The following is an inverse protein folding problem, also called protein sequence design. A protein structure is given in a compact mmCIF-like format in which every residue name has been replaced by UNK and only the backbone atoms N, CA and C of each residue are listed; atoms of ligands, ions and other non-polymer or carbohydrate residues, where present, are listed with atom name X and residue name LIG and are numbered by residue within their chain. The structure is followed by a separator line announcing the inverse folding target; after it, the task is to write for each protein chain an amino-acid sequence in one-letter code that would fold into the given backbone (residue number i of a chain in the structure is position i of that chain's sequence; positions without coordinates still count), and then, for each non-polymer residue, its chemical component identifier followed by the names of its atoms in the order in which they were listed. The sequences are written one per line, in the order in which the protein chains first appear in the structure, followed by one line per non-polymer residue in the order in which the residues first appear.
data_IF_194209590665
#
_entry.id   IF_194209590665
#
_cell.length_a   1.000
_cell.length_b   1.000
_cell.length_c   1.000
_cell.angle_alpha   90.00
_cell.angle_beta   90.00
_cell.angle_gamma   90.00
#
_symmetry.space_group_name_H-M   'P 1'
#
loop_
_entity.id
_entity.type
_entity.pdbx_description
1 polymer ?
#
# COMPACT_ATOMS: atom_id res chain seq x y z
N UNK A 1 -21.02 -1.29 61.74
CA UNK A 1 -20.30 -0.77 60.63
C UNK A 1 -19.20 -1.48 59.91
N UNK A 2 -19.71 -1.48 58.58
CA UNK A 2 -18.43 -2.62 57.53
C UNK A 2 -16.99 -2.33 57.61
N UNK A 3 -16.15 -3.07 57.44
CA UNK A 3 -15.95 -4.05 56.44
C UNK A 3 -14.76 -5.21 56.66
N UNK A 4 -14.96 -5.91 55.76
CA UNK A 4 -13.70 -6.75 55.92
C UNK A 4 -13.04 -7.04 54.62
N UNK A 5 -11.74 -7.17 54.58
CA UNK A 5 -10.90 -7.92 53.72
C UNK A 5 -11.03 -7.84 52.45
N UNK A 6 -10.10 -7.39 51.26
CA UNK A 6 -9.88 -8.26 50.65
C UNK A 6 -8.30 -7.67 49.84
N UNK A 7 -7.25 -8.85 49.68
CA UNK A 7 -6.39 -8.71 48.72
C UNK A 7 -6.84 -8.40 46.84
N UNK A 8 -6.47 -7.69 46.11
CA UNK A 8 -6.26 -7.71 44.73
C UNK A 8 -4.99 -7.78 43.87
N UNK A 9 -4.41 -8.83 43.38
CA UNK A 9 -3.90 -9.37 42.24
C UNK A 9 -2.91 -8.28 41.40
N UNK A 10 -1.81 -8.34 41.42
CA UNK A 10 -0.67 -8.50 40.77
C UNK A 10 -1.28 -8.67 39.24
N UNK A 11 -1.54 -7.82 38.13
CA UNK A 11 -1.74 -8.57 37.00
C UNK A 11 -0.44 -8.51 36.21
N UNK A 12 0.90 -9.66 36.22
CA UNK A 12 1.75 -9.26 35.51
C UNK A 12 1.56 -9.78 34.04
N UNK A 13 1.48 -8.67 32.97
CA UNK A 13 1.26 -8.88 31.44
C UNK A 13 2.56 -9.40 30.82
N UNK A 14 2.90 -10.85 30.55
CA UNK A 14 3.91 -11.41 29.85
C UNK A 14 3.56 -10.83 28.72
N UNK A 15 5.09 -10.38 27.82
CA UNK A 15 4.88 -10.20 26.53
C UNK A 15 5.34 -11.39 25.62
N UNK A 16 4.44 -12.31 25.26
CA UNK A 16 4.47 -13.76 24.97
C UNK A 16 3.12 -14.51 24.16
N UNK A 17 3.00 -13.66 23.10
CA UNK A 17 2.45 -14.84 22.03
C UNK A 17 2.64 -14.62 20.94
N UNK A 18 3.61 -14.68 20.32
CA UNK A 18 3.83 -14.49 18.60
C UNK A 18 3.05 -14.82 17.92
N UNK A 19 2.41 -14.88 16.72
CA UNK A 19 1.29 -15.43 16.29
C UNK A 19 2.43 -16.52 15.55
N UNK A 20 1.35 -18.03 15.52
CA UNK A 20 1.52 -19.04 14.66
C UNK A 20 2.46 -18.73 13.64
N UNK A 21 4.04 -18.72 13.54
CA UNK A 21 4.81 -19.19 11.83
C UNK A 21 4.06 -20.67 11.77
N UNK A 22 3.54 -20.45 10.41
CA UNK A 22 2.99 -21.05 9.51
C UNK A 22 4.54 -22.15 9.00
N UNK A 23 4.03 -23.24 9.38
CA UNK A 23 5.18 -23.77 8.77
C UNK A 23 4.84 -24.99 7.58
N UNK A 24 5.64 -24.51 6.50
CA UNK A 24 5.51 -25.06 4.90
C UNK A 24 5.24 -26.67 4.93
N UNK A 25 4.27 -27.38 4.69
CA UNK A 25 4.69 -28.81 4.62
C UNK A 25 5.16 -29.35 3.22
N UNK A 26 6.42 -29.49 3.52
CA UNK A 26 7.19 -30.62 2.09
C UNK A 26 6.73 -31.50 1.33
N UNK A 27 5.76 -31.37 0.18
CA UNK A 27 5.25 -32.43 -0.02
C UNK A 27 6.54 -33.28 -1.15
N UNK A 28 6.68 -34.36 -1.27
CA UNK A 28 7.38 -35.50 -2.18
C UNK A 28 6.92 -35.76 -3.14
N UNK A 29 7.24 -35.26 -4.20
CA UNK A 29 7.07 -35.50 -5.91
C UNK A 29 6.95 -37.11 -6.07
N UNK A 30 5.92 -38.01 -5.65
CA UNK A 30 6.06 -39.05 -6.24
C UNK A 30 5.08 -39.32 -7.76
N UNK A 31 6.11 -39.92 -8.65
CA UNK A 31 5.34 -39.80 -10.12
C UNK A 31 4.81 -41.26 -10.63
N UNK A 32 3.47 -40.83 -10.90
CA UNK A 32 2.59 -42.06 -11.64
C UNK A 32 1.87 -41.52 -12.61
N UNK A 33 1.65 -42.34 -13.83
CA UNK A 33 1.25 -42.11 -15.23
C UNK A 33 -0.23 -42.35 -15.30
N UNK A 34 -0.75 -41.63 -16.16
CA UNK A 34 -1.95 -41.46 -17.13
C UNK A 34 -3.33 -42.39 -16.63
N UNK A 35 -4.05 -41.81 -17.68
CA UNK A 35 -5.68 -42.01 -17.87
C UNK A 35 -6.86 -42.71 -17.05
N UNK A 36 -8.03 -41.78 -17.73
CA UNK A 36 -9.50 -42.17 -16.71
C UNK A 36 -10.18 -40.53 -17.52
N UNK A 37 -10.50 -40.62 -18.54
CA UNK A 37 -11.75 -39.91 -18.40
C UNK A 37 -12.90 -39.59 -17.56
N UNK A 38 -13.12 -38.86 -16.78
CA UNK A 38 -14.70 -38.65 -16.45
C UNK A 38 -15.15 -37.00 -16.06
N UNK A 39 -16.27 -36.65 -17.25
CA UNK A 39 -16.65 -35.42 -16.77
C UNK A 39 -17.35 -35.10 -15.62
N UNK A 40 -17.09 -33.81 -15.30
CA UNK A 40 -17.14 -33.62 -13.86
C UNK A 40 -17.62 -31.85 -14.29
N UNK A 41 -18.72 -31.61 -14.72
CA UNK A 41 -19.65 -30.37 -14.68
C UNK A 41 -18.95 -29.29 -13.39
N UNK A 42 -18.12 -28.91 -13.85
CA UNK A 42 -17.73 -27.29 -13.08
C UNK A 42 -18.41 -26.36 -13.60
N UNK A 43 -19.46 -25.92 -12.60
CA UNK A 43 -19.96 -24.58 -12.34
C UNK A 43 -19.54 -23.44 -12.55
N UNK A 44 -19.91 -23.00 -14.01
CA UNK A 44 -18.81 -21.71 -14.25
C UNK A 44 -19.84 -20.58 -13.48
N UNK A 45 -19.32 -20.30 -12.54
CA UNK A 45 -20.10 -18.71 -12.11
C UNK A 45 -19.51 -18.04 -12.60
N UNK A 46 -20.72 -17.47 -13.61
CA UNK A 46 -20.37 -16.01 -14.17
C UNK A 46 -19.45 -14.74 -13.50
N UNK A 47 -18.69 -14.58 -13.35
CA UNK A 47 -18.24 -13.33 -12.65
C UNK A 47 -17.88 -12.49 -14.37
N UNK A 48 -19.33 -11.64 -14.26
CA UNK A 48 -19.08 -10.35 -15.45
C UNK A 48 -19.10 -9.79 -14.11
N UNK A 49 -17.80 -9.68 -13.44
CA UNK A 49 -17.29 -8.12 -13.07
C UNK A 49 -17.14 -6.69 -13.93
N UNK A 50 -18.06 -5.96 -13.46
CA UNK A 50 -17.85 -4.44 -14.24
C UNK A 50 -16.80 -4.01 -13.71
N UNK A 51 -14.99 -4.56 -14.35
CA UNK A 51 -14.41 -3.58 -14.05
C UNK A 51 -14.22 -1.85 -14.21
N UNK A 52 -14.31 -1.47 -12.97
CA UNK A 52 -13.85 -0.06 -13.14
C UNK A 52 -12.47 0.35 -14.42
N UNK A 53 -13.60 1.45 -15.30
CA UNK A 53 -12.91 1.82 -15.79
C UNK A 53 -11.29 2.78 -15.67
N UNK A 54 -10.47 3.29 -16.23
CA UNK A 54 -9.42 3.88 -16.37
C UNK A 54 -9.92 5.31 -15.67
N UNK A 55 -11.15 5.72 -16.25
CA UNK A 55 -11.36 7.12 -16.33
C UNK A 55 -12.27 7.55 -14.79
N UNK A 56 -12.87 6.02 -14.59
CA UNK A 56 -13.84 6.51 -13.40
C UNK A 56 -12.46 6.43 -12.33
N UNK A 57 -11.45 5.45 -12.58
CA UNK A 57 -10.51 5.33 -11.26
C UNK A 57 -10.19 6.70 -10.87
N UNK A 58 -9.34 7.22 -11.72
CA UNK A 58 -9.22 8.89 -11.92
C UNK A 58 -9.75 9.83 -11.50
N UNK A 59 -10.60 9.63 -11.82
CA UNK A 59 -12.14 10.79 -11.12
C UNK A 59 -12.10 10.63 -9.41
N UNK A 60 -12.19 9.10 -9.57
CA UNK A 60 -12.76 8.87 -8.22
C UNK A 60 -11.49 9.06 -7.12
N UNK A 61 -10.18 9.19 -7.58
CA UNK A 61 -9.07 9.27 -7.00
C UNK A 61 -8.40 10.96 -6.67
N UNK A 62 -9.28 11.90 -7.76
CA UNK A 62 -9.16 13.25 -7.63
C UNK A 62 -10.02 14.18 -6.83
N UNK A 63 -11.40 13.20 -6.66
CA UNK A 63 -12.54 13.42 -5.66
C UNK A 63 -11.87 12.90 -4.09
N UNK A 64 -11.52 12.27 -3.95
CA UNK A 64 -10.76 11.90 -2.33
C UNK A 64 -9.75 12.64 -2.28
N UNK A 65 -8.97 13.58 -3.05
CA UNK A 65 -7.95 14.27 -2.78
C UNK A 65 -8.54 15.73 -2.54
N UNK A 66 -9.17 16.04 -3.39
CA UNK A 66 -10.30 17.43 -3.00
C UNK A 66 -11.24 17.03 -1.76
N UNK A 67 -11.84 16.42 -1.25
CA UNK A 67 -11.91 16.09 0.31
C UNK A 67 -11.04 15.97 1.07
N UNK A 68 -9.66 15.39 0.68
CA UNK A 68 -8.68 15.64 2.28
C UNK A 68 -8.51 16.64 2.25
N UNK A 69 -8.23 17.46 0.95
CA UNK A 69 -7.78 18.57 0.86
C UNK A 69 -8.86 19.66 1.96
N UNK A 70 -10.13 19.49 1.56
CA UNK A 70 -11.10 20.04 2.47
C UNK A 70 -10.93 19.91 4.01
N UNK A 71 -10.88 18.45 4.02
CA UNK A 71 -10.88 17.84 5.58
C UNK A 71 -9.36 18.62 6.12
N UNK A 72 -8.66 18.41 5.31
CA UNK A 72 -7.44 18.78 6.06
C UNK A 72 -7.50 20.73 6.52
N UNK A 73 -7.98 21.28 5.78
CA UNK A 73 -7.84 22.71 5.65
C UNK A 73 -8.87 22.89 6.62
N UNK A 74 -9.93 22.37 7.19
CA UNK A 74 -11.11 21.84 7.90
C UNK A 74 -10.30 21.93 9.40
N UNK A 75 -9.22 21.00 9.34
CA UNK A 75 -9.00 20.35 10.57
C UNK A 75 -7.50 21.24 10.80
N UNK A 76 -6.88 22.14 10.28
CA UNK A 76 -5.97 22.68 10.43
C UNK A 76 -6.36 23.66 11.78
N UNK A 77 -8.29 24.15 11.88
CA UNK A 77 -8.55 24.97 12.54
C UNK A 77 -8.75 24.45 13.89
N UNK A 78 -8.68 23.21 13.89
CA UNK A 78 -9.25 22.13 15.12
C UNK A 78 -8.09 21.11 15.25
N UNK A 79 -6.81 21.12 16.44
CA UNK A 79 -5.68 20.26 16.26
C UNK A 79 -6.28 19.15 17.32
N UNK A 80 -7.09 17.90 16.68
CA UNK A 80 -7.30 16.90 17.81
C UNK A 80 -7.47 15.51 17.12
N UNK A 81 -6.12 15.03 17.24
CA UNK A 81 -6.10 13.31 16.52
C UNK A 81 -4.90 13.07 16.98
N UNK A 82 -4.29 11.61 17.29
CA UNK A 82 -2.94 11.35 17.29
C UNK A 82 -2.34 11.39 15.55
N UNK A 83 -0.90 12.40 15.40
CA UNK A 83 -0.30 12.21 13.83
C UNK A 83 -0.53 13.90 13.26
N UNK A 84 -1.74 14.77 13.88
CA UNK A 84 -2.02 15.87 13.44
C UNK A 84 -0.84 16.76 13.12
N UNK A 85 0.46 16.65 14.39
CA UNK A 85 1.06 17.52 13.96
C UNK A 85 2.33 16.92 12.38
N UNK A 86 1.91 15.99 11.40
CA UNK A 86 2.80 15.75 10.39
C UNK A 86 1.65 16.80 10.01
N UNK A 87 0.85 17.12 9.82
CA UNK A 87 0.54 18.01 8.60
C UNK A 87 1.19 19.75 8.04
N UNK A 88 1.43 20.01 9.20
CA UNK A 88 2.29 21.21 9.12
C UNK A 88 3.42 21.31 8.28
N UNK A 89 3.66 20.33 8.85
CA UNK A 89 5.18 19.77 7.50
C UNK A 89 4.50 19.31 6.50
N UNK A 90 4.17 18.44 6.02
CA UNK A 90 3.71 18.22 4.85
C UNK A 90 3.50 19.90 4.12
N UNK A 91 2.41 20.73 4.51
CA UNK A 91 2.44 21.89 3.85
C UNK A 91 3.34 22.65 3.66
N UNK A 92 4.48 22.56 4.48
CA UNK A 92 5.47 23.07 4.28
C UNK A 92 6.55 22.74 3.82
N UNK A 93 6.51 21.85 3.31
CA UNK A 93 7.72 20.84 2.15
C UNK A 93 6.76 21.21 0.44
N UNK A 94 5.96 20.89 0.34
CA UNK A 94 4.92 20.55 -0.50
C UNK A 94 5.33 22.46 -1.00
N UNK A 95 4.74 23.44 -0.05
CA UNK A 95 5.24 24.92 -0.46
C UNK A 95 6.81 25.67 -0.86
N UNK A 96 7.23 24.56 0.04
CA UNK A 96 8.92 24.87 -0.27
C UNK A 96 9.51 24.15 -1.83
N UNK A 97 8.70 22.93 -1.88
CA UNK A 97 9.65 22.57 -3.52
C UNK A 97 8.47 23.73 -4.24
N UNK A 98 8.05 23.92 -4.59
CA UNK A 98 7.25 24.92 -5.83
C UNK A 98 7.87 26.10 -5.42
N UNK A 99 7.97 26.62 -4.05
CA UNK A 99 8.65 28.01 -4.12
C UNK A 99 10.45 27.96 -4.89
N UNK A 100 10.85 27.12 -4.77
CA UNK A 100 11.99 26.33 -5.28
C UNK A 100 11.93 26.26 -7.01
N UNK A 101 11.02 25.86 -7.08
CA UNK A 101 10.82 25.81 -8.68
C UNK A 101 11.02 23.81 -8.85
N UNK A 102 11.36 23.31 -8.26
CA UNK A 102 11.93 21.91 -8.04
C UNK A 102 10.05 21.09 -8.23
N UNK A 103 9.72 21.48 -7.91
CA UNK A 103 8.28 20.44 -7.88
C UNK A 103 7.90 20.42 -9.54
N UNK A 104 7.86 19.19 -9.98
CA UNK A 104 7.08 18.18 -11.14
C UNK A 104 6.01 17.78 -10.86
N UNK A 105 5.35 17.66 -12.59
CA UNK A 105 3.86 17.08 -12.43
C UNK A 105 3.70 15.77 -12.03
N UNK A 106 2.56 15.64 -11.45
CA UNK A 106 1.30 15.86 -11.65
C UNK A 106 1.19 17.48 -10.42
N UNK A 107 0.48 18.27 -10.89
CA UNK A 107 0.21 19.52 -10.25
C UNK A 107 -1.06 19.64 -9.78
N UNK A 108 -1.94 19.56 -8.78
CA UNK A 108 -1.07 20.53 -7.53
C UNK A 108 -0.33 19.05 -7.20
N UNK A 109 0.66 19.78 -5.87
CA UNK A 109 1.63 18.29 -5.65
C UNK A 109 0.92 18.07 -3.75
N UNK A 110 0.06 18.95 -3.43
CA UNK A 110 -0.63 18.58 -2.36
C UNK A 110 -1.65 17.42 -1.97
N UNK A 111 -1.53 16.95 -1.11
CA UNK A 111 -2.39 15.64 -1.18
C UNK A 111 -1.64 14.50 -1.51
N UNK A 112 -0.39 14.78 -2.49
CA UNK A 112 0.72 13.54 -3.28
C UNK A 112 2.03 13.35 -2.79
N UNK A 113 2.61 11.97 -2.95
CA UNK A 113 3.96 12.34 -2.62
C UNK A 113 4.40 12.79 -4.08
N UNK A 114 5.35 13.99 -3.72
CA UNK A 114 5.66 15.25 -4.59
C UNK A 114 6.64 14.41 -5.52
N UNK A 115 6.53 14.71 -6.79
CA UNK A 115 7.33 14.83 -7.79
C UNK A 115 7.96 16.00 -7.68
N UNK A 116 9.36 15.46 -7.79
CA UNK A 116 10.83 16.65 -8.06
C UNK A 116 11.68 16.46 -9.39
N UNK A 117 12.46 17.61 -9.33
CA UNK A 117 13.24 17.89 -10.48
C UNK A 117 14.33 16.69 -9.77
N UNK A 118 15.14 16.25 -10.54
CA UNK A 118 16.26 14.71 -10.13
C UNK A 118 15.86 14.01 -9.54
N UNK A 119 14.35 13.36 -9.70
CA UNK A 119 13.88 12.23 -9.44
C UNK A 119 14.66 10.96 -10.30
N UNK A 120 14.98 11.18 -11.28
CA UNK A 120 14.96 10.10 -11.89
C UNK A 120 16.66 9.72 -11.80
N UNK A 121 17.80 10.89 -11.65
CA UNK A 121 18.74 10.87 -10.48
C UNK A 121 19.26 10.13 -9.10
N UNK A 122 17.96 10.59 -8.13
CA UNK A 122 17.53 9.90 -7.28
C UNK A 122 17.22 8.38 -7.61
N UNK A 123 16.55 7.92 -8.46
CA UNK A 123 16.34 6.52 -9.10
C UNK A 123 17.71 5.72 -9.82
N UNK A 124 18.53 6.31 -10.00
CA UNK A 124 19.57 5.90 -10.56
C UNK A 124 20.41 5.39 -9.59
N UNK A 125 21.07 6.32 -8.44
CA UNK A 125 21.65 6.33 -7.30
C UNK A 125 21.24 5.29 -6.63
N UNK A 126 19.57 4.74 -6.49
CA UNK A 126 19.41 3.62 -5.48
C UNK A 126 19.36 2.37 -6.44
N UNK A 127 19.56 2.36 -7.47
CA UNK A 127 20.15 1.40 -8.23
C UNK A 127 21.12 0.95 -8.13
N UNK A 128 22.13 1.93 -7.76
CA UNK A 128 23.50 1.72 -7.72
C UNK A 128 23.85 1.25 -6.12
N UNK A 129 22.65 0.85 -5.79
CA UNK A 129 23.08 0.30 -4.02
C UNK A 129 22.80 -1.17 -4.11
N UNK A 130 23.98 -1.62 -3.58
CA UNK A 130 24.09 -3.18 -2.78
C UNK A 130 22.85 -4.03 -2.79
N UNK A 131 22.43 -3.95 -2.19
CA UNK A 131 20.64 -3.71 -1.46
C UNK A 131 19.69 -4.00 -2.98
N UNK A 132 19.91 -3.03 -3.70
CA UNK A 132 19.07 -2.81 -4.70
C UNK A 132 19.44 -3.89 -5.57
N UNK A 133 21.17 -4.16 -5.61
CA UNK A 133 21.68 -5.26 -6.99
C UNK A 133 21.32 -6.30 -6.38
N UNK A 134 21.58 -6.64 -5.15
CA UNK A 134 21.28 -8.16 -4.48
C UNK A 134 19.48 -8.42 -4.59
N UNK A 135 18.68 -7.65 -4.53
CA UNK A 135 17.18 -7.96 -4.49
C UNK A 135 16.44 -8.22 -5.64
N UNK A 136 16.03 -9.90 -5.66
CA UNK A 136 15.48 -10.11 -6.70
C UNK A 136 14.02 -9.41 -6.91
N UNK A 137 13.67 -9.45 -5.81
CA UNK A 137 11.97 -8.75 -5.51
C UNK A 137 12.07 -7.78 -5.55
N UNK A 138 11.45 -6.58 -5.78
CA UNK A 138 11.79 -5.17 -4.96
C UNK A 138 10.25 -4.62 -5.13
N UNK A 139 9.46 -4.53 -3.42
CA UNK A 139 8.11 -3.36 -3.69
C UNK A 139 8.80 -2.02 -4.01
N UNK A 140 7.92 -1.58 -4.94
CA UNK A 140 7.65 0.01 -4.92
C UNK A 140 6.19 0.35 -4.87
N UNK A 141 6.17 1.47 -4.87
CA UNK A 141 5.02 2.63 -4.36
C UNK A 141 4.60 2.70 -5.97
N UNK A 142 3.25 2.97 -5.98
CA UNK A 142 2.85 3.62 -8.27
C UNK A 142 2.96 5.02 -7.80
N UNK A 143 3.58 5.92 -6.89
CA UNK A 143 3.80 7.17 -6.51
C UNK A 143 4.53 7.43 -8.36
N UNK A 144 3.67 8.95 -8.62
CA UNK A 144 5.13 9.54 -9.47
C UNK A 144 6.12 9.52 -9.42
N UNK A 145 6.73 10.00 -8.84
CA UNK A 145 8.61 10.39 -8.18
C UNK A 145 9.10 8.91 -8.14
N UNK A 146 8.45 7.96 -8.04
CA UNK A 146 8.88 6.37 -8.05
C UNK A 146 9.12 5.48 -9.49
N UNK A 147 8.32 6.01 -10.16
CA UNK A 147 8.26 5.63 -11.82
C UNK A 147 9.56 5.05 -12.22
N UNK A 148 10.52 6.02 -12.31
CA UNK A 148 11.93 5.84 -12.41
C UNK A 148 12.60 4.52 -11.65
N UNK A 149 12.42 4.33 -10.48
CA UNK A 149 12.30 3.18 -9.78
C UNK A 149 11.79 2.06 -10.35
N UNK A 150 10.61 2.19 -10.45
CA UNK A 150 9.97 0.84 -10.84
C UNK A 150 10.80 0.20 -12.43
N UNK A 151 10.91 0.92 -13.45
CA UNK A 151 11.67 1.05 -14.27
C UNK A 151 13.12 0.80 -14.17
N UNK A 152 13.97 0.91 -13.74
CA UNK A 152 15.04 0.24 -12.72
C UNK A 152 14.93 -0.97 -12.37
N UNK A 153 13.72 -1.63 -11.72
CA UNK A 153 13.73 -2.94 -11.07
C UNK A 153 13.11 -3.64 -12.48
N UNK A 154 12.77 -3.20 -13.03
CA UNK A 154 12.13 -4.11 -14.43
C UNK A 154 13.26 -4.35 -15.71
N UNK A 155 14.13 -3.13 -15.54
CA UNK A 155 14.89 -2.90 -16.59
C UNK A 155 16.21 -3.87 -16.23
N UNK A 156 16.39 -4.07 -14.82
CA UNK A 156 17.53 -4.82 -14.72
C UNK A 156 16.65 -6.17 -14.25
N UNK A 157 16.20 -6.71 -14.80
CA UNK A 157 15.41 -8.00 -15.19
C UNK A 157 15.10 -8.97 -13.26
N UNK A 158 14.36 -7.46 -12.34
CA UNK A 158 13.95 -8.51 -11.62
C UNK A 158 12.21 -7.43 -11.44
N UNK A 159 11.88 -8.56 -10.17
CA UNK A 159 10.56 -8.69 -10.18
C UNK A 159 10.05 -7.61 -9.44
N UNK A 160 9.03 -6.68 -9.79
CA UNK A 160 8.50 -5.76 -9.63
C UNK A 160 7.48 -5.96 -8.35
N UNK A 161 6.80 -5.82 -7.17
CA UNK A 161 5.92 -5.93 -6.71
C UNK A 161 5.17 -4.33 -6.28
N UNK A 162 3.95 -4.10 -6.77
CA UNK A 162 3.62 -3.08 -6.82
C UNK A 162 1.71 -2.97 -6.63
N UNK A 163 1.26 -1.95 -5.07
CA UNK A 163 0.34 -2.16 -4.71
C UNK A 163 -0.92 -1.39 -5.95
N UNK A 164 -2.04 -2.07 -6.05
CA UNK A 164 -2.71 -1.61 -6.63
C UNK A 164 -3.46 0.05 -6.10
N UNK A 165 -3.84 0.91 -6.53
CA UNK A 165 -3.80 2.40 -5.84
C UNK A 165 -5.06 2.18 -4.73
N UNK A 166 -4.41 2.28 -3.38
CA UNK A 166 -5.67 2.71 -2.51
C UNK A 166 -6.48 1.29 -2.56
N UNK A 167 -5.49 0.50 -2.57
CA UNK A 167 -5.62 -1.42 -2.40
C UNK A 167 -7.40 -1.38 -2.48
N UNK A 168 -8.10 -0.80 -3.55
CA UNK A 168 -9.97 -0.66 -3.87
C UNK A 168 -10.15 -2.08 -4.55
N UNK A 169 -9.36 -2.44 -5.73
CA UNK A 169 -9.24 -3.57 -7.12
C UNK A 169 -8.95 -4.70 -6.65
N UNK A 170 -7.87 -4.45 -5.84
CA UNK A 170 -6.83 -5.66 -5.61
C UNK A 170 -5.75 -5.47 -4.36
N UNK A 171 -4.05 -6.41 -4.08
CA UNK A 171 -3.67 -6.41 -3.00
C UNK A 171 -1.97 -6.07 -4.06
N UNK A 172 -1.40 -6.53 -4.27
CA UNK A 172 -0.24 -6.46 -5.23
C UNK A 172 -0.26 -6.93 -6.67
N UNK A 173 0.14 -6.26 -7.43
CA UNK A 173 0.35 -6.90 -9.01
C UNK A 173 2.63 -7.13 -9.12
N UNK A 174 2.56 -8.25 -9.63
CA UNK A 174 3.90 -8.60 -9.86
C UNK A 174 4.21 -8.13 -11.28
N UNK A 175 5.18 -7.70 -11.51
CA UNK A 175 5.85 -6.98 -12.91
C UNK A 175 6.65 -7.92 -12.98
N UNK A 176 7.18 -9.05 -14.49
CA UNK A 176 8.52 -9.08 -14.67
C UNK A 176 9.01 -9.13 -15.81
N UNK A 177 10.24 -8.97 -16.56
CA UNK A 177 10.80 -7.75 -17.46
C UNK A 177 10.51 -8.96 -19.11
N UNK A 178 10.44 -10.42 -18.60
CA UNK A 178 10.22 -11.37 -19.68
C UNK A 178 9.03 -11.35 -20.07
N UNK A 179 7.79 -10.88 -19.48
CA UNK A 179 6.34 -10.54 -20.08
C UNK A 179 6.34 -9.00 -20.31
N UNK A 180 7.12 -8.22 -20.82
CA UNK A 180 6.84 -6.99 -20.99
C UNK A 180 7.60 -6.57 -22.02
N UNK A 181 7.29 -6.12 -23.51
CA UNK A 181 8.18 -5.82 -24.35
C UNK A 181 8.59 -4.10 -23.91
N UNK A 182 10.34 -4.40 -24.51
CA UNK A 182 11.12 -2.96 -24.12
C UNK A 182 10.43 -1.49 -24.69
N UNK A 183 9.73 -1.05 -25.87
CA UNK A 183 9.08 -0.20 -25.97
C UNK A 183 8.08 -0.04 -24.31
N UNK A 184 7.42 -0.72 -24.46
CA UNK A 184 5.81 -0.89 -23.17
C UNK A 184 6.69 -0.74 -21.64
N UNK A 185 7.62 -0.84 -21.88
CA UNK A 185 8.92 -0.74 -20.26
C UNK A 185 8.25 0.72 -19.48
N UNK A 186 8.28 1.62 -20.03
CA UNK A 186 7.59 3.07 -19.44
C UNK A 186 6.29 3.24 -19.16
N UNK A 187 5.59 2.15 -19.98
CA UNK A 187 3.44 1.98 -19.66
C UNK A 187 3.65 0.94 -18.40
N UNK A 188 3.92 0.00 -18.30
CA UNK A 188 3.99 -1.15 -17.44
C UNK A 188 4.60 -0.46 -16.34
N UNK A 189 5.09 0.38 -15.92
CA UNK A 189 5.79 1.22 -14.88
C UNK A 189 4.19 2.79 -14.16
N UNK A 190 3.24 2.14 -15.20
CA UNK A 190 2.48 3.68 -14.80
C UNK A 190 1.30 2.51 -14.14
N UNK A 191 0.21 2.96 -13.17
CA UNK A 191 -0.61 2.58 -12.68
C UNK A 191 -1.94 1.78 -13.68
N UNK A 192 -2.02 2.10 -14.97
CA UNK A 192 -2.35 1.81 -15.68
C UNK A 192 -1.87 0.00 -16.34
N UNK A 193 -0.57 0.34 -17.17
CA UNK A 193 0.14 -0.67 -17.13
C UNK A 193 0.68 -1.69 -16.59
N UNK A 194 0.54 -1.42 -14.74
CA UNK A 194 0.40 -2.26 -13.89
C UNK A 194 -0.93 -3.25 -14.23
N UNK A 195 -1.82 -2.37 -14.74
CA UNK A 195 -3.29 -3.43 -14.85
C UNK A 195 -3.40 -4.30 -15.71
N UNK A 196 -2.62 -4.02 -16.79
CA UNK A 196 -2.66 -4.71 -18.14
C UNK A 196 -1.36 -5.82 -17.98
N UNK A 197 0.19 -5.15 -17.11
CA UNK A 197 0.99 -6.39 -17.35
C UNK A 197 1.25 -7.53 -16.25
N UNK A 198 0.90 -6.57 -15.00
CA UNK A 198 0.85 -7.28 -13.70
C UNK A 198 -0.03 -8.56 -13.60
N UNK A 199 0.57 -9.74 -12.61
CA UNK A 199 -0.07 -10.47 -12.15
C UNK A 199 -0.69 -10.44 -10.78
N UNK A 200 -1.61 -10.33 -10.52
CA UNK A 200 -2.34 -10.32 -8.86
C UNK A 200 -1.90 -11.43 -8.01
N UNK A 201 -1.64 -10.56 -6.61
CA UNK A 201 -0.77 -11.79 -5.69
C UNK A 201 -2.17 -12.03 -4.90
N UNK A 202 -2.14 -12.90 -4.67
CA UNK A 202 -3.07 -13.60 -3.70
C UNK A 202 -2.21 -13.48 -1.71
N UNK A 203 -2.97 -13.63 -0.69
CA UNK A 203 -2.76 -13.49 0.25
C UNK A 203 -1.79 -14.88 0.71
N UNK A 204 -2.09 -16.07 -0.03
CA UNK A 204 -1.65 -17.32 0.01
C UNK A 204 0.08 -17.16 -1.04
N UNK A 205 0.14 -16.56 -1.31
CA UNK A 205 1.22 -16.51 -2.07
C UNK A 205 2.25 -16.62 -1.50
N UNK A 206 3.38 -17.52 -1.70
CA UNK A 206 4.73 -17.56 -1.12
C UNK A 206 5.87 -16.21 -2.10
N UNK A 207 5.61 -15.10 -1.44
CA UNK A 207 6.62 -13.99 -1.60
C UNK A 207 7.33 -13.58 -0.53
N UNK A 208 8.48 -13.47 -1.34
CA UNK A 208 10.25 -12.97 -0.77
C UNK A 208 10.45 -11.44 -0.79
N UNK A 209 9.87 -10.68 -0.41
CA UNK A 209 11.05 -9.12 -1.11
C UNK A 209 11.83 -8.63 -0.47
N UNK A 210 13.16 -8.33 -0.92
CA UNK A 210 14.32 -7.65 -0.65
C UNK A 210 14.77 -6.65 -0.33
N UNK A 211 13.52 -5.70 -0.51
CA UNK A 211 13.75 -4.39 -0.77
C UNK A 211 12.53 -3.46 -0.82
N UNK A 212 12.00 -2.59 0.15
CA UNK A 212 11.12 -2.33 0.20
C UNK A 212 11.10 -0.52 -0.09
N UNK A 213 10.34 -0.13 -1.32
CA UNK A 213 10.81 1.33 -2.01
C UNK A 213 9.02 1.93 -1.51
N UNK A 214 9.25 2.76 -0.60
CA UNK A 214 8.33 3.87 -0.23
C UNK A 214 8.23 5.13 -0.79
N UNK A 215 7.32 5.89 -0.88
CA UNK A 215 6.82 7.35 -0.95
C UNK A 215 6.91 8.12 0.06
N UNK A 216 7.28 9.41 0.16
CA UNK A 216 7.85 10.20 1.34
C UNK A 216 7.58 11.59 1.10
N UNK A 217 6.62 12.57 1.98
CA UNK A 217 6.47 13.86 1.73
C UNK A 217 7.75 14.43 2.68
N UNK A 218 8.01 14.11 3.51
CA UNK A 218 9.28 14.61 4.54
C UNK A 218 9.86 13.24 5.10
N UNK A 219 11.69 13.32 5.55
CA UNK A 219 12.33 12.90 5.78
C UNK A 219 13.06 13.45 6.94
N UNK A 220 13.17 12.68 8.30
CA UNK A 220 14.46 13.38 9.07
C UNK A 220 15.76 12.11 9.27
N UNK A 221 16.29 12.68 8.24
CA UNK A 221 17.64 11.75 8.07
C UNK A 221 18.47 11.10 8.59
N UNK A 222 18.41 11.82 9.84
CA UNK A 222 19.33 11.46 11.31
C UNK A 222 18.62 10.37 11.93
N UNK A 223 17.53 10.16 11.81
CA UNK A 223 16.66 8.81 12.89
C UNK A 223 15.67 8.30 12.16
N UNK A 224 15.36 8.45 10.54
CA UNK A 224 14.90 7.71 9.36
C UNK A 224 13.75 7.92 9.43
N UNK A 225 13.01 8.77 10.56
CA UNK A 225 11.28 9.15 10.53
C UNK A 225 11.08 9.59 9.56
N UNK A 226 9.88 9.24 8.65
CA UNK A 226 9.31 9.82 7.70
C UNK A 226 7.92 10.10 7.70
N UNK A 227 7.10 10.96 7.02
CA UNK A 227 6.09 11.42 6.93
C UNK A 227 5.87 11.31 5.29
N UNK A 228 4.38 10.57 5.01
CA UNK A 228 4.11 10.27 3.57
C UNK A 228 2.65 11.27 3.84
N UNK A 229 1.93 11.37 2.42
CA UNK A 229 0.89 11.74 2.14
C UNK A 229 -0.28 12.00 3.11
N UNK A 230 -0.57 11.02 4.24
CA UNK A 230 -1.28 10.71 5.45
C UNK A 230 -2.51 10.05 5.02
N UNK A 231 -2.70 9.48 3.82
CA UNK A 231 -4.18 8.35 3.93
C UNK A 231 -3.42 7.19 4.78
N UNK A 232 -2.47 6.42 5.30
CA UNK A 232 -1.90 5.28 5.83
C UNK A 232 -1.73 3.79 4.88
N UNK A 233 -1.88 3.92 3.95
CA UNK A 233 -1.87 2.89 2.76
C UNK A 233 -0.61 2.11 2.84
N UNK A 234 0.73 3.10 2.41
CA UNK A 234 2.20 2.46 2.78
C UNK A 234 2.30 1.67 3.89
N UNK A 235 1.60 2.35 5.06
CA UNK A 235 1.57 1.03 6.58
C UNK A 235 0.69 0.36 6.38
N UNK A 236 -0.54 0.30 5.75
CA UNK A 236 -1.07 -1.05 6.03
C UNK A 236 -0.54 -1.64 4.84
N UNK A 237 -0.40 -1.73 3.25
CA UNK A 237 1.08 -2.35 2.61
C UNK A 237 1.87 -3.09 3.59
N UNK A 238 2.84 -2.64 4.25
CA UNK A 238 4.06 -3.42 5.31
C UNK A 238 2.96 -4.27 6.30
N UNK A 239 2.15 -3.82 6.96
CA UNK A 239 1.68 -4.88 7.97
C UNK A 239 1.03 -5.94 6.96
N UNK A 240 0.52 -5.88 6.02
CA UNK A 240 -0.36 -6.89 5.07
C UNK A 240 1.40 -7.57 4.68
N UNK A 241 2.47 -7.33 4.49
CA UNK A 241 3.39 -8.05 3.66
C UNK A 241 4.21 -8.56 4.98
N UNK A 242 4.16 -8.07 6.32
CA UNK A 242 4.30 -8.60 7.54
C UNK A 242 3.70 -9.80 7.32
N UNK A 243 2.60 -9.40 7.74
CA UNK A 243 1.57 -11.00 7.90
C UNK A 243 1.91 -12.01 7.31
N UNK A 244 2.18 -11.79 5.98
CA UNK A 244 2.02 -12.88 4.77
C UNK A 244 3.82 -13.68 4.87
N UNK A 245 4.46 -13.05 5.81
CA UNK A 245 5.90 -13.45 5.78
C UNK A 245 6.59 -12.73 4.50
N UNK A 246 5.74 -11.80 3.81
CA UNK A 246 6.81 -11.09 2.46
C UNK A 246 7.96 -10.63 2.65
N UNK A 247 7.78 -9.84 3.86
CA UNK A 247 8.84 -8.83 4.40
C UNK A 247 9.26 -9.21 6.00
N UNK A 248 10.04 -9.03 6.81
CA UNK A 248 10.86 -8.71 7.92
C UNK A 248 11.13 -7.87 8.28
N UNK A 249 11.13 -8.15 9.93
CA UNK A 249 12.12 -6.32 10.39
C UNK A 249 13.65 -6.33 10.35
N UNK A 250 13.85 -7.37 9.64
CA UNK A 250 15.16 -6.70 8.90
C UNK A 250 15.59 -6.39 7.32
N UNK A 251 13.89 -6.96 6.74
CA UNK A 251 13.62 -5.85 5.34
C UNK A 251 13.75 -4.60 5.25
N UNK A 252 15.00 -3.84 4.18
CA UNK A 252 15.50 -2.35 4.42
C UNK A 252 14.23 -1.71 3.63
N UNK A 253 13.97 -0.52 4.31
CA UNK A 253 12.85 0.28 3.80
C UNK A 253 13.78 1.31 3.05
N UNK A 254 13.46 1.59 1.70
CA UNK A 254 14.25 2.90 0.86
C UNK A 254 13.26 3.83 0.63
N UNK A 255 13.46 4.81 0.77
CA UNK A 255 12.33 5.90 -0.25
C UNK A 255 13.77 7.16 -1.09
N UNK A 256 12.73 7.20 -2.17
CA UNK A 256 13.53 8.24 -2.55
C UNK A 256 12.92 9.72 -2.53
N UNK A 257 13.58 11.31 -2.15
CA UNK A 257 13.15 11.76 -2.11
C UNK A 257 14.00 13.39 -2.65
N UNK A 258 13.55 14.54 -2.51
CA UNK A 258 14.29 15.39 -3.09
C UNK A 258 15.30 16.23 -2.02
N UNK A 259 15.87 16.50 -1.60
CA UNK A 259 16.82 17.24 -0.81
C UNK A 259 16.20 17.98 0.36
N UNK A 260 15.46 19.04 -0.36
CA UNK A 260 14.14 19.73 0.53
C UNK A 260 13.03 19.04 1.08
N UNK A 261 13.12 17.90 0.77
CA UNK A 261 12.32 16.84 1.76
C UNK A 261 13.30 16.41 3.14
N UNK A 262 14.41 16.51 2.72
CA UNK A 262 15.15 16.24 4.47
C UNK A 262 14.78 17.48 5.44
N UNK A 263 14.10 16.86 6.49
CA UNK A 263 13.66 17.77 7.45
C UNK A 263 14.65 17.23 8.96
N UNK A 264 14.40 17.81 9.94
CA UNK A 264 15.01 17.74 11.36
C UNK A 264 14.13 17.88 11.94
N UNK A 265 12.99 18.41 12.34
CA UNK A 265 11.77 18.44 13.01
C UNK A 265 10.66 17.28 13.11
N UNK A 266 10.79 16.00 13.03
CA UNK A 266 10.43 14.40 13.15
C UNK A 266 10.81 13.81 14.08
N UNK A 267 10.28 14.14 15.28
CA UNK A 267 10.94 13.06 16.48
C UNK A 267 10.51 11.80 16.69
N UNK A 268 11.45 11.17 17.09
CA UNK A 268 10.94 9.74 16.88
C UNK A 268 9.88 9.31 18.13
N UNK A 269 9.83 9.90 18.88
CA UNK A 269 8.74 10.02 19.97
C UNK A 269 7.46 10.12 19.72
N UNK A 270 7.06 11.18 18.69
CA UNK A 270 6.43 11.80 18.04
C UNK A 270 5.61 10.51 17.10
N UNK A 271 6.18 9.79 16.11
CA UNK A 271 6.09 8.71 15.78
C UNK A 271 5.10 7.71 16.06
N UNK A 272 4.14 6.80 15.40
CA UNK A 272 3.02 6.04 16.10
C UNK A 272 3.52 4.94 15.62
N UNK A 273 2.83 3.80 16.01
CA UNK A 273 3.84 2.45 16.43
C UNK A 273 3.57 1.87 14.95
N UNK A 274 2.45 2.12 14.05
CA UNK A 274 2.32 1.77 12.70
C UNK A 274 3.03 2.44 11.91
N UNK A 275 3.70 3.86 11.84
CA UNK A 275 4.22 4.22 11.04
C UNK A 275 5.92 3.65 10.49
N UNK A 276 6.22 3.18 9.48
CA UNK A 276 7.02 2.86 8.71
C UNK A 276 8.62 3.44 8.72
N UNK A 277 9.67 3.42 9.39
CA UNK A 277 10.39 4.37 9.47
C UNK A 277 11.50 3.96 8.13
N UNK A 278 12.21 4.39 7.54
CA UNK A 278 13.54 4.16 6.65
C UNK A 278 14.81 4.11 7.01
N UNK A 279 15.58 2.63 6.35
CA UNK A 279 16.68 2.48 6.51
C UNK A 279 18.09 3.58 5.57
N UNK A 280 17.13 3.57 4.51
CA UNK A 280 17.88 4.53 3.41
C UNK A 280 17.53 5.45 2.49
N UNK A 281 17.59 6.87 3.14
CA UNK A 281 17.22 7.72 1.74
C UNK A 281 17.88 7.97 1.19
N UNK A 282 17.45 8.30 -0.31
CA UNK A 282 18.15 8.44 -1.44
C UNK A 282 17.71 10.14 -2.23
N UNK A 283 18.51 10.64 -2.08
CA UNK A 283 18.86 12.20 -2.74
C UNK A 283 19.37 12.12 -4.04
N UNK A 284 19.33 12.97 -5.38
CA UNK A 284 19.68 13.80 -6.29
C UNK A 284 20.67 13.51 -6.03
N UNK A 285 21.36 13.97 -4.75
CA UNK A 285 22.83 14.21 -4.52
C UNK A 285 23.48 13.27 -3.48
N UNK A 286 22.77 12.29 -2.43
CA UNK A 286 23.88 11.99 -1.97
C UNK A 286 22.63 10.54 -1.17
N UNK A 287 23.18 9.67 -0.64
CA UNK A 287 22.80 8.50 -0.03
C UNK A 287 22.69 8.80 0.97
N UNK A 288 21.73 8.23 2.78
CA UNK A 288 22.01 8.36 3.80
C UNK A 288 21.27 7.09 4.30
N UNK A 289 22.45 6.46 5.14
CA UNK A 289 21.59 4.98 5.75
C UNK A 289 21.41 5.99 7.48
N UNK A 290 20.79 5.74 7.83
CA UNK A 290 19.64 6.63 8.80
C UNK A 290 20.26 5.96 10.24
N UNK A 291 20.55 5.00 10.00
CA UNK A 291 20.72 3.99 11.56
C UNK A 291 19.58 4.21 12.50
N UNK A 292 18.26 3.58 11.48
CA UNK A 292 16.74 4.61 12.66
C UNK A 292 17.05 3.30 13.57
N UNK A 293 16.35 3.66 15.22
CA UNK A 293 15.95 3.08 16.42
C UNK A 293 14.56 2.35 16.19
N UNK A 294 13.91 3.54 15.25
CA UNK A 294 12.04 3.08 15.27
C UNK A 294 11.86 1.79 14.73
N UNK A 295 11.47 1.11 15.28
CA UNK A 295 10.64 -0.45 15.35
C UNK A 295 10.05 -0.44 14.38
N UNK A 296 10.29 -1.53 12.89
CA UNK A 296 9.46 -1.66 11.82
C UNK A 296 8.17 -2.46 12.52
N UNK A 297 6.97 -1.71 11.78
CA UNK A 297 5.79 -2.34 12.71
C UNK A 297 5.69 -3.90 12.57
N UNK A 298 5.50 -4.57 13.54
CA UNK A 298 4.98 -6.51 13.52
C UNK A 298 3.86 -6.71 12.82
N UNK A 299 3.07 -6.28 12.02
CA UNK A 299 1.75 -6.42 11.66
C UNK A 299 1.13 -5.99 11.12
N UNK A 300 -0.35 -6.31 11.24
CA UNK A 300 -1.32 -5.14 11.12
C UNK A 300 -1.63 -4.95 12.81
N UNK A 301 -1.55 -3.71 12.61
CA UNK A 301 -2.43 -3.29 14.20
C UNK A 301 -4.26 -3.17 14.14
N UNK A 302 -4.68 -4.45 14.48
CA UNK A 302 -6.53 -4.30 14.48
C UNK A 302 -7.10 -3.60 15.25
N UNK A 303 -6.28 -3.52 16.29
CA UNK A 303 -7.08 -2.36 17.61
C UNK A 303 -6.74 -0.97 16.97
N UNK A 304 -6.05 -0.73 16.12
CA UNK A 304 -6.14 0.87 15.24
C UNK A 304 -7.03 1.41 14.18
N UNK A 305 -7.28 0.24 13.46
CA UNK A 305 -8.21 -0.45 12.31
C UNK A 305 -9.74 0.39 12.54
N UNK A 306 -10.42 1.51 12.08
CA UNK A 306 -11.18 1.88 12.65
C UNK A 306 -12.21 1.00 10.96
N UNK A 307 -13.83 0.94 11.48
CA UNK A 307 -14.95 -0.07 11.54
C UNK A 307 -15.24 0.46 9.67
N UNK A 308 -14.64 1.68 9.49
CA UNK A 308 -14.79 2.60 8.07
C UNK A 308 -13.92 1.87 7.25
N UNK A 309 -12.80 2.09 7.86
CA UNK A 309 -11.39 1.57 6.92
C UNK A 309 -11.57 0.34 6.50
N UNK A 310 -12.32 -0.86 7.33
CA UNK A 310 -12.35 -1.99 6.84
C UNK A 310 -13.20 -2.09 6.34
N UNK A 311 -14.52 -1.50 6.19
CA UNK A 311 -15.19 -1.27 5.53
C UNK A 311 -15.43 -1.16 3.95
N UNK A 312 -14.15 -0.30 3.85
CA UNK A 312 -13.22 0.58 2.47
C UNK A 312 -12.16 -0.74 1.90
N UNK A 313 -11.49 -1.61 2.73
CA UNK A 313 -10.64 -1.86 2.28
C UNK A 313 -10.99 -3.81 1.89
N UNK A 314 -11.26 -4.15 0.96
CA UNK A 314 -11.91 -5.75 0.81
C UNK A 314 -10.88 -6.41 1.10
N UNK A 315 -9.64 -6.31 1.26
CA UNK A 315 -8.34 -7.16 1.34
C UNK A 315 -8.17 -7.55 3.10
N UNK A 316 -8.38 -6.35 3.61
CA UNK A 316 -8.13 -6.42 5.31
C UNK A 316 -9.49 -7.53 5.61
N UNK A 317 -10.92 -7.01 5.42
CA UNK A 317 -11.60 -8.09 5.54
C UNK A 317 -11.44 -8.94 5.23
N UNK A 318 -10.83 -9.77 4.13
CA UNK A 318 -10.40 -11.09 3.89
C UNK A 318 -9.76 -11.60 4.73
N UNK A 319 -8.49 -10.67 4.69
CA UNK A 319 -7.50 -11.46 5.65
C UNK A 319 -8.14 -11.09 7.21
N UNK A 320 -8.93 -9.89 8.17
CA UNK A 320 -9.41 -10.16 9.36
C UNK A 320 -10.02 -11.44 9.60
N UNK A 321 -11.27 -11.56 8.65
CA UNK A 321 -12.01 -13.16 8.61
C UNK A 321 -11.15 -14.31 8.53
N UNK A 322 -10.23 -14.27 7.50
CA UNK A 322 -8.85 -15.97 7.62
C UNK A 322 -8.84 -15.95 9.03
N UNK A 323 -8.25 -14.63 9.61
CA UNK A 323 -7.46 -15.06 10.58
C UNK A 323 -8.22 -15.23 12.66
N UNK A 324 -9.99 -14.77 11.87
CA UNK A 324 -10.35 -15.11 13.08
C UNK A 324 -11.16 -16.26 12.53
N UNK A 325 -11.35 -16.78 11.49
CA UNK A 325 -11.66 -18.36 11.32
C UNK A 325 -10.29 -19.40 11.79
N UNK A 326 -9.41 -19.10 11.00
CA UNK A 326 -8.20 -19.86 11.61
C UNK A 326 -7.46 -20.00 13.39
N UNK A 327 -8.26 -18.90 13.85
CA UNK A 327 -7.72 -18.97 15.14
C UNK A 327 -8.95 -19.02 16.22
N UNK A 328 -9.77 -18.71 15.85
CA UNK A 328 -11.28 -19.32 16.72
C UNK A 328 -11.75 -17.73 17.42
N UNK A 329 -11.10 -16.97 17.48
CA UNK A 329 -10.74 -15.55 18.36
C UNK A 329 -11.67 -14.31 16.99
N UNK A 330 -12.29 -13.35 17.89
CA UNK A 330 -13.04 -12.21 16.69
C UNK A 330 -11.44 -10.64 17.09
N UNK A 331 -10.76 -10.69 16.35
CA UNK A 331 -9.96 -9.43 16.98
C UNK A 331 -10.34 -8.47 17.15
N UNK A 332 -9.83 -7.55 17.31
CA UNK A 332 -10.15 -6.12 18.04
C UNK A 332 -10.61 -5.30 16.57
N UNK A 333 -10.86 -4.34 16.93
CA UNK A 333 -11.16 -2.82 16.20
C UNK A 333 -10.95 -1.74 16.35
N UNK A 334 -10.40 -0.85 15.72
CA UNK A 334 -10.27 0.39 16.56
C UNK A 334 -11.05 1.34 16.37
N UNK A 335 -11.00 2.68 17.39
CA UNK A 335 -12.04 3.53 17.56
C UNK A 335 -12.56 4.20 15.58
N UNK A 336 -14.06 4.89 15.60
CA UNK A 336 -14.60 5.43 14.24
C UNK A 336 -13.54 6.19 14.02
N UNK A 337 -13.49 6.74 12.51
CA UNK A 337 -12.26 7.20 11.75
C UNK A 337 -13.30 8.04 11.02
N UNK A 338 -12.88 9.38 10.91
CA UNK A 338 -13.71 9.91 9.39
C UNK A 338 -12.55 10.08 8.03
N UNK A 339 -12.61 8.67 7.84
CA UNK A 339 -12.49 8.13 6.67
C UNK A 339 -13.08 9.42 5.45
N UNK A 340 -11.82 10.31 4.71
CA UNK A 340 -12.15 10.82 3.35
C UNK A 340 -13.03 10.05 2.67
N UNK A 341 -14.64 9.74 1.99
CA UNK A 341 -15.01 8.93 1.23
C UNK A 341 -13.97 8.48 0.16
N UNK A 342 -14.17 7.28 0.36
CA UNK A 342 -13.62 6.74 -1.32
C UNK A 342 -14.97 6.55 -2.06
N UNK A 343 -14.83 7.47 -3.51
CA UNK A 343 -15.77 7.44 -4.16
C UNK A 343 -16.69 5.39 -4.11
N UNK A 344 -17.94 5.89 -4.12
CA UNK A 344 -18.58 5.00 -3.70
C UNK A 344 -18.93 4.38 -5.09
N UNK A 345 -19.09 2.48 -4.99
CA UNK A 345 -19.54 2.02 -6.23
C UNK A 345 -21.39 1.97 -6.13
N UNK A 346 -20.99 3.27 -7.48
CA UNK A 346 -22.69 3.49 -7.46
C UNK A 346 -23.94 1.94 -7.62
N UNK A 347 -25.20 1.83 -7.10
CA UNK A 347 -25.61 0.74 -6.91
C UNK A 347 -25.78 0.42 -8.75
N UNK A 348 -25.37 -1.10 -8.68
CA UNK A 348 -25.70 -1.88 -10.28
C UNK A 348 -27.24 -1.48 -11.16
N UNK A 349 -26.76 -0.49 -11.43
CA UNK A 349 -27.80 -0.91 -12.58
C UNK A 349 -28.35 -2.30 -13.34
N UNK A 350 -29.80 -2.67 -12.69
CA UNK A 350 -30.37 -4.03 -13.04
C UNK A 350 -30.34 -4.03 -14.67
N UNK A 351 -29.61 -4.49 -15.66
CA UNK A 351 -30.15 -4.17 -17.04
C UNK A 351 -31.57 -4.15 -17.37
N UNK A 352 -32.38 -2.97 -17.95
CA UNK A 352 -33.34 -2.74 -18.28
C UNK A 352 -32.96 -3.95 -19.35
N UNK A 353 -34.34 -4.95 -19.40
CA UNK A 353 -35.08 -6.01 -20.49
C UNK A 353 -35.22 -4.91 -21.26
N UNK A 354 -34.00 -5.14 -22.82
CA UNK A 354 -34.29 -4.78 -23.87
C UNK A 354 -35.94 -5.36 -24.41
N UNK A 355 -37.01 -4.59 -24.48
CA UNK A 355 -38.22 -4.70 -25.40
C UNK A 355 -37.71 -5.27 -26.60
N UNK A 356 -37.99 -6.26 -26.94
CA UNK A 356 -38.22 -7.16 -28.13
C UNK A 356 -38.98 -6.56 -29.28
N UNK A 357 -38.88 -5.76 -29.73
CA UNK A 357 -39.99 -5.50 -31.58
C UNK A 357 -40.11 -6.11 -31.64
N UNK A 358 -41.46 -6.81 -32.24
CA UNK A 358 -42.23 -7.23 -33.16
C UNK A 358 -41.94 -6.34 -34.28
N UNK A 359 -41.64 -6.57 -35.53
CA UNK A 359 -41.87 -6.29 -36.54
C UNK A 359 -43.23 -7.00 -37.24
N UNK A 360 -44.64 -6.49 -37.23
CA UNK A 360 -46.02 -6.84 -37.94
C UNK A 360 -45.68 -5.94 -38.82
N UNK A 361 -45.93 -6.71 -40.15
CA UNK A 361 -46.40 -6.23 -41.70
C UNK A 361 -47.92 -5.69 -41.46
N UNK A 362 -48.01 -5.17 -42.66
CA UNK A 362 -49.41 -4.63 -43.25
C UNK A 362 -48.92 -3.15 -44.27
N UNK A 363 -48.25 -3.36 -45.30
CA UNK A 363 -49.58 -3.35 -46.71
C UNK A 363 -50.44 -1.97 -46.26
N UNK A 364 -49.89 -0.91 -47.17
CA UNK A 364 -51.08 -0.34 -48.20
C UNK A 364 -50.05 0.38 -49.18
#
# INVERSE_FOLDING_TARGET
MQSYLNRNFTCSFSPGSGLPKRQSPRRHFGRVMSAGSSEGKRNSLSEQQLEETEDERLAKDQQAREQMKALSEAATTVGSGPGSWKWPIRKRVWKLLEEKGVARDPKPIDHRIPNFAGADEAAQRLAALQEFENAEVIKVNPDTPQKGVRMRVLGGGKTLVTPQPRLRTGFFSTLHRDRIASAELPFACTSAGVREHGAPVSLQDDLRVGLVVVGSVAVNPANGCRIGKGEGFAELEYGIMRWMGAVDEHTLVVTTVHDLQLVDDIEEGQMLEHDVPVDIVVTPTQVIRTGTLHQKPPGILWEKLSPQKLAQIRILRELKASIEAETGQKLPTGPDEVLPPIAKRGPRRRGGRRGRQSRGGRRA
#
